data_IF_009215628304
#
_entry.id   IF_009215628304
#
_cell.length_a   1.000
_cell.length_b   1.000
_cell.length_c   1.000
_cell.angle_alpha   90.00
_cell.angle_beta   90.00
_cell.angle_gamma   90.00
#
_symmetry.space_group_name_H-M   'P 1'
#
loop_
_entity.id
_entity.type
_entity.pdbx_description
1 polymer ?
#
# COMPACT_ATOMS: atom_id res chain seq x y z
N UNK A 1 14.33 3.24 -8.58
CA UNK A 1 13.40 3.85 -9.21
C UNK A 1 13.76 5.21 -9.01
N UNK A 2 13.41 6.09 -9.79
CA UNK A 2 13.88 7.73 -9.57
C UNK A 2 13.22 8.09 -8.35
N UNK A 3 14.10 8.92 -6.71
CA UNK A 3 13.68 9.72 -6.27
C UNK A 3 12.81 10.33 -6.02
N UNK A 4 11.42 10.27 -5.33
CA UNK A 4 10.89 11.28 -5.04
C UNK A 4 11.54 13.17 -4.20
N UNK A 5 11.56 14.02 -5.05
CA UNK A 5 12.59 15.11 -4.18
C UNK A 5 11.31 15.11 -3.71
N UNK A 6 10.75 15.47 -2.10
CA UNK A 6 10.05 16.12 -1.45
C UNK A 6 10.65 17.10 -0.26
N UNK A 7 9.65 17.77 -0.03
CA UNK A 7 10.59 19.13 1.25
C UNK A 7 11.01 18.12 2.56
N UNK A 8 12.06 18.14 3.06
CA UNK A 8 12.26 18.13 4.42
C UNK A 8 12.06 16.52 4.26
N UNK A 9 12.48 15.64 4.25
CA UNK A 9 12.85 14.07 4.49
C UNK A 9 11.65 13.69 3.91
N UNK A 10 10.87 14.13 3.12
CA UNK A 10 9.83 13.02 2.73
C UNK A 10 10.20 12.59 1.46
N UNK A 11 10.38 10.81 1.25
CA UNK A 11 10.52 9.87 0.55
C UNK A 11 9.55 9.60 -0.11
N UNK A 12 10.22 8.12 -0.82
CA UNK A 12 9.46 7.44 -2.15
C UNK A 12 8.44 6.46 -0.61
N UNK A 13 9.01 6.28 0.42
CA UNK A 13 8.41 5.83 1.73
C UNK A 13 7.05 6.56 2.10
N UNK A 14 6.87 7.41 2.80
CA UNK A 14 6.05 8.44 2.79
C UNK A 14 5.04 8.82 1.64
N UNK A 15 5.65 9.10 0.70
CA UNK A 15 4.48 9.30 -0.60
C UNK A 15 3.90 8.06 -0.95
N UNK A 16 4.41 6.35 -0.64
CA UNK A 16 3.21 5.31 -1.28
C UNK A 16 2.93 5.13 0.09
N UNK A 17 2.68 5.49 1.47
CA UNK A 17 2.13 5.70 2.27
C UNK A 17 0.38 6.37 2.14
N UNK A 18 1.53 7.54 2.16
CA UNK A 18 0.43 8.60 1.49
C UNK A 18 -0.96 8.33 0.56
N UNK A 19 -0.34 7.54 -0.33
CA UNK A 19 -0.85 7.15 -1.35
C UNK A 19 -2.00 6.33 -1.39
N UNK A 20 -1.34 5.15 -0.57
CA UNK A 20 -2.09 4.14 -0.24
C UNK A 20 -3.76 4.28 1.27
N UNK A 21 -3.15 5.45 1.76
CA UNK A 21 -4.08 6.18 2.80
C UNK A 21 -5.02 6.80 1.87
N UNK A 22 -4.67 7.79 0.72
CA UNK A 22 -5.54 8.42 0.27
C UNK A 22 -6.53 7.25 -0.48
N UNK A 23 -6.06 6.68 -1.04
CA UNK A 23 -6.99 5.24 -1.75
C UNK A 23 -8.20 4.35 -0.88
N UNK A 24 -7.55 3.96 0.31
CA UNK A 24 -8.27 3.95 1.61
C UNK A 24 -9.51 5.07 1.82
N UNK A 25 -9.12 6.06 2.20
CA UNK A 25 -10.04 7.43 2.35
C UNK A 25 -11.07 7.62 1.11
N UNK A 26 -10.76 7.40 -0.37
CA UNK A 26 -11.92 7.10 -1.14
C UNK A 26 -12.64 5.98 -1.07
N UNK A 27 -12.07 5.06 -1.22
CA UNK A 27 -13.04 3.48 -0.95
C UNK A 27 -13.93 3.72 0.03
N UNK A 28 -13.50 4.01 1.20
CA UNK A 28 -14.84 4.62 2.48
C UNK A 28 -15.20 5.68 2.07
N UNK A 29 -15.38 6.52 1.54
CA UNK A 29 -16.45 7.63 0.92
C UNK A 29 -17.27 6.91 0.29
N UNK A 30 -16.99 6.13 -0.39
CA UNK A 30 -17.24 5.37 -1.28
C UNK A 30 -18.28 4.16 -1.27
N UNK A 31 -18.60 3.96 0.16
CA UNK A 31 -19.52 2.72 0.78
C UNK A 31 -18.57 1.41 1.17
N UNK A 32 -17.51 1.51 0.86
CA UNK A 32 -16.55 0.83 1.63
C UNK A 32 -16.40 0.51 3.18
N UNK A 33 -16.97 -0.60 3.71
CA UNK A 33 -17.04 -0.50 5.20
C UNK A 33 -15.63 -0.35 5.77
N UNK A 34 -15.19 0.10 7.37
CA UNK A 34 -14.02 0.44 7.51
C UNK A 34 -13.39 -0.80 8.00
N UNK A 35 -14.54 -2.05 8.45
CA UNK A 35 -13.77 -3.01 9.41
C UNK A 35 -13.44 -3.87 8.52
N UNK A 36 -13.83 -3.68 6.51
CA UNK A 36 -13.24 -4.31 5.38
C UNK A 36 -11.47 -4.49 5.38
N UNK A 37 -11.22 -2.83 5.24
CA UNK A 37 -9.70 -2.76 5.22
C UNK A 37 -8.80 -3.48 6.87
N UNK A 38 -8.15 -4.27 5.79
CA UNK A 38 -7.24 -5.17 6.97
C UNK A 38 -6.23 -4.29 7.28
N UNK A 39 -5.65 -3.91 6.50
CA UNK A 39 -4.37 -3.24 6.54
C UNK A 39 -3.92 -2.05 5.08
N UNK A 40 -2.88 -0.99 5.27
CA UNK A 40 -2.43 -0.51 4.42
C UNK A 40 -1.05 -0.04 4.68
N UNK A 41 -0.38 -0.49 3.16
CA UNK A 41 1.15 -0.27 3.18
C UNK A 41 1.72 0.69 2.43
N UNK A 42 2.70 1.19 2.40
CA UNK A 42 3.87 1.95 1.56
C UNK A 42 4.92 0.70 1.67
N UNK A 43 5.24 0.80 0.28
CA UNK A 43 6.43 0.27 -0.21
C UNK A 43 7.52 0.58 -0.86
N UNK A 44 7.66 2.27 -0.64
CA UNK A 44 8.68 3.00 -1.68
C UNK A 44 8.38 2.35 -2.98
N UNK A 45 9.82 1.84 -3.08
CA UNK A 45 10.67 1.38 -4.14
C UNK A 45 11.45 -0.04 -4.16
N UNK A 46 10.52 -0.63 -3.00
CA UNK A 46 11.55 -1.99 -2.85
C UNK A 46 10.77 -3.29 -3.53
N UNK A 47 9.75 -3.43 -4.06
CA UNK A 47 8.65 -4.09 -4.79
C UNK A 47 8.38 -3.57 -6.33
N UNK A 48 9.51 -3.35 -7.71
CA UNK A 48 8.85 -2.99 -8.35
C UNK A 48 8.19 -3.85 -9.21
N UNK A 49 7.54 -3.73 -10.13
CA UNK A 49 6.52 -4.71 -11.42
C UNK A 49 7.63 -5.37 -12.10
N UNK A 50 8.51 -4.13 -12.73
CA UNK A 50 9.52 -4.34 -13.74
C UNK A 50 10.95 -4.15 -13.14
N UNK A 51 11.22 -5.06 -12.64
CA UNK A 51 12.50 -5.02 -11.89
C UNK A 51 14.13 -5.02 -12.77
N UNK A 52 13.40 -5.17 -14.04
CA UNK A 52 14.46 -4.85 -15.51
C UNK A 52 14.36 -3.41 -16.13
N UNK A 53 13.54 -3.11 -15.36
CA UNK A 53 13.41 -1.26 -15.69
C UNK A 53 12.88 -0.45 -14.33
N UNK A 54 13.47 -0.35 -13.71
CA UNK A 54 13.30 0.56 -12.24
C UNK A 54 13.16 1.98 -12.43
N UNK A 55 13.08 2.50 -13.38
CA UNK A 55 12.10 4.06 -13.65
C UNK A 55 10.84 3.68 -14.15
N UNK A 56 10.74 2.72 -15.25
CA UNK A 56 9.62 2.28 -15.70
C UNK A 56 8.21 3.43 -14.84
N UNK A 57 7.72 4.28 -15.49
CA UNK A 57 6.57 4.54 -14.58
C UNK A 57 5.34 3.60 -14.18
N UNK A 58 5.26 2.55 -14.65
CA UNK A 58 4.31 1.41 -13.88
C UNK A 58 5.02 0.61 -12.95
N UNK A 59 5.57 1.08 -12.50
CA UNK A 59 6.09 0.75 -11.70
C UNK A 59 5.48 1.67 -9.53
N UNK A 60 4.94 3.16 -10.32
CA UNK A 60 4.44 4.09 -9.69
C UNK A 60 2.81 3.57 -9.53
N UNK A 61 2.75 2.63 -8.74
CA UNK A 61 0.93 1.76 -8.98
C UNK A 61 0.79 1.78 -7.22
N UNK A 62 -1.03 1.57 -7.21
CA UNK A 62 -1.74 1.63 -6.00
C UNK A 62 -2.03 0.04 -6.37
N UNK A 63 -1.98 -1.02 -5.07
CA UNK A 63 -2.42 -2.50 -5.36
C UNK A 63 -3.83 -2.61 -4.53
N UNK A 64 -4.56 -3.06 -5.21
CA UNK A 64 -5.70 -3.45 -3.91
C UNK A 64 -6.17 -5.36 -4.05
N UNK A 65 -5.72 -5.71 -2.68
CA UNK A 65 -5.67 -7.05 -2.68
C UNK A 65 -7.08 -7.14 -2.18
N UNK A 66 -7.82 -8.14 -2.48
CA UNK A 66 -9.30 -8.60 -1.84
C UNK A 66 -8.83 -9.98 -1.53
N UNK A 67 -9.04 -10.54 0.14
CA UNK A 67 -8.68 -11.78 0.71
C UNK A 67 -9.97 -12.02 0.43
N UNK A 68 -10.29 -13.16 0.46
CA UNK A 68 -11.53 -14.37 0.79
C UNK A 68 -11.71 -14.15 2.31
N UNK A 69 -12.58 -14.81 2.71
CA UNK A 69 -12.71 -14.96 4.65
C UNK A 69 -11.11 -15.79 4.96
N UNK A 70 -11.46 -16.72 4.93
CA UNK A 70 -10.48 -17.99 5.38
C UNK A 70 -9.32 -16.50 5.44
N UNK A 71 -8.66 -16.20 4.40
CA UNK A 71 -6.97 -15.67 4.30
C UNK A 71 -7.20 -14.53 5.31
N UNK A 72 -8.11 -13.64 4.65
CA UNK A 72 -8.57 -12.86 5.84
C UNK A 72 -8.61 -12.76 7.48
N UNK A 73 -9.27 -14.37 8.28
CA UNK A 73 -8.72 -14.12 9.27
C UNK A 73 -7.51 -14.75 9.73
N UNK A 74 -6.74 -15.58 8.62
CA UNK A 74 -5.37 -16.19 8.99
C UNK A 74 -4.51 -14.65 9.28
N UNK A 75 -4.45 -13.60 7.95
CA UNK A 75 -4.17 -12.31 8.29
C UNK A 75 -3.99 -11.81 9.19
N UNK A 76 -5.17 -11.69 9.78
CA UNK A 76 -5.44 -11.09 11.03
C UNK A 76 -4.99 -11.57 12.19
N UNK A 77 -4.94 -13.04 12.59
CA UNK A 77 -4.39 -13.53 13.39
C UNK A 77 -2.31 -13.80 13.67
N UNK A 78 -2.27 -14.02 12.17
CA UNK A 78 -0.74 -13.79 12.15
C UNK A 78 -0.07 -12.42 12.44
N UNK A 79 -1.20 -11.41 12.23
CA UNK A 79 -1.02 -9.74 12.56
C UNK A 79 -0.67 -9.86 14.37
N UNK A 80 -2.05 -10.20 14.51
CA UNK A 80 -1.76 -10.09 16.09
C UNK A 80 -0.99 -10.86 17.21
N UNK A 81 -0.82 -11.96 16.33
CA UNK A 81 0.54 -12.94 16.82
C UNK A 81 2.20 -11.88 17.29
N UNK A 82 2.01 -11.03 15.46
CA UNK A 82 3.15 -10.31 15.60
C UNK A 82 3.34 -9.23 16.15
N UNK A 83 2.69 -8.75 17.30
CA UNK A 83 2.54 -7.65 18.01
C UNK A 83 2.73 -8.18 19.87
#
# INVERSE_FOLDING_TARGET
SKPFSGTYGYSNWELSADRANSARKLMASSGLRPDQIVEIRGNADKRPRYPSDPEDPRNRRVVIVVLNEDVAEQYQTELAASE
#
